data_IF_995796311786
#
_entry.id   IF_995796311786
#
_cell.length_a   1.000
_cell.length_b   1.000
_cell.length_c   1.000
_cell.angle_alpha   90.00
_cell.angle_beta   90.00
_cell.angle_gamma   90.00
#
_symmetry.space_group_name_H-M   'P 1'
#
loop_
_entity.id
_entity.type
_entity.pdbx_description
1 polymer ?
#
# COMPACT_ATOMS: atom_id res chain seq x y z
N UNK A 1 16.33 -0.70 -0.92
CA UNK A 1 15.08 -0.42 -0.84
C UNK A 1 14.67 0.74 -0.07
N UNK A 2 14.01 1.93 -1.07
CA UNK A 2 14.16 2.78 -0.32
C UNK A 2 12.42 2.57 0.33
N UNK A 3 12.19 3.36 1.34
CA UNK A 3 10.78 3.50 2.16
C UNK A 3 10.49 4.90 2.46
N UNK A 4 9.55 5.26 2.59
CA UNK A 4 9.12 6.64 3.25
C UNK A 4 9.44 6.95 4.72
N UNK A 5 9.96 8.08 5.01
CA UNK A 5 10.16 7.49 6.54
C UNK A 5 8.91 8.62 6.90
N UNK A 6 7.84 8.26 8.01
CA UNK A 6 7.01 8.66 8.82
C UNK A 6 7.39 9.30 10.05
N UNK A 7 7.05 10.60 10.16
CA UNK A 7 7.79 11.48 11.33
C UNK A 7 6.18 12.15 11.63
N UNK A 8 5.85 12.56 12.43
CA UNK A 8 5.22 13.44 13.67
C UNK A 8 5.86 14.74 13.73
N UNK A 9 5.07 15.78 13.25
CA UNK A 9 5.38 17.26 13.61
C UNK A 9 4.26 18.22 13.63
N UNK A 10 3.96 18.76 14.80
CA UNK A 10 2.60 19.77 15.17
C UNK A 10 1.40 19.22 14.85
N UNK A 11 1.41 18.37 15.72
CA UNK A 11 0.06 17.13 15.74
C UNK A 11 -0.88 17.02 14.20
N UNK A 12 0.55 16.24 13.31
CA UNK A 12 0.60 16.02 11.85
C UNK A 12 1.15 14.86 11.42
N UNK A 13 0.92 13.80 10.85
CA UNK A 13 1.87 13.08 10.65
C UNK A 13 2.16 13.62 9.00
N UNK A 14 4.16 13.53 8.79
CA UNK A 14 4.02 13.60 7.49
C UNK A 14 4.60 12.21 6.71
N UNK A 15 4.08 11.94 6.16
CA UNK A 15 4.83 10.67 4.79
C UNK A 15 5.94 11.36 4.23
N UNK A 16 7.01 11.31 4.13
CA UNK A 16 8.39 11.68 3.71
C UNK A 16 8.51 11.30 2.66
N UNK A 17 8.61 11.24 1.01
CA UNK A 17 8.76 10.57 0.00
C UNK A 17 10.43 10.73 -0.25
N UNK A 18 11.42 9.62 -0.27
CA UNK A 18 12.94 10.51 -0.62
C UNK A 18 12.52 9.58 -2.45
N UNK A 19 12.65 10.81 -3.38
CA UNK A 19 12.34 10.74 -5.06
C UNK A 19 13.93 10.40 -5.60
N UNK A 20 14.80 9.75 -5.09
CA UNK A 20 15.98 9.23 -5.74
C UNK A 20 16.16 7.75 -6.13
N UNK A 21 15.87 7.81 -7.42
CA UNK A 21 16.00 6.64 -8.70
C UNK A 21 14.19 6.22 -8.26
N UNK A 22 13.84 5.45 -9.21
CA UNK A 22 12.77 4.64 -9.27
C UNK A 22 13.15 3.37 -8.73
N UNK A 23 12.92 3.79 -6.89
CA UNK A 23 13.35 2.35 -6.10
C UNK A 23 12.02 1.59 -6.25
N UNK A 24 12.31 0.47 -5.66
CA UNK A 24 11.43 -0.84 -5.95
C UNK A 24 9.57 -0.70 -5.27
N UNK A 25 9.79 0.16 -4.32
CA UNK A 25 8.59 0.07 -3.16
C UNK A 25 7.71 1.80 -3.69
N UNK A 26 8.79 2.57 -3.98
CA UNK A 26 8.68 4.58 -4.48
C UNK A 26 8.59 4.62 -5.93
N UNK A 27 7.85 5.06 -6.67
CA UNK A 27 8.42 5.63 -7.84
C UNK A 27 7.55 7.12 -8.42
N UNK A 28 7.82 7.59 -8.91
CA UNK A 28 7.41 8.85 -9.54
C UNK A 28 6.99 8.64 -10.96
N UNK A 29 5.63 9.07 -11.34
CA UNK A 29 5.02 8.26 -12.30
C UNK A 29 4.11 9.18 -12.84
N UNK A 30 3.39 8.97 -14.49
CA UNK A 30 2.45 10.40 -14.60
C UNK A 30 1.63 8.74 -15.58
N UNK A 31 0.34 9.34 -14.80
CA UNK A 31 -0.78 8.45 -15.08
C UNK A 31 -1.09 8.82 -16.21
N UNK A 32 -1.90 7.89 -17.49
CA UNK A 32 -2.62 8.00 -18.81
C UNK A 32 -3.65 6.87 -18.52
N UNK A 33 -4.84 6.81 -19.27
CA UNK A 33 -5.72 6.03 -19.42
C UNK A 33 -5.69 5.08 -18.53
N UNK A 34 -6.04 5.68 -17.15
CA UNK A 34 -5.88 4.89 -16.02
C UNK A 34 -4.98 4.10 -15.55
N UNK A 35 -3.36 4.36 -16.31
CA UNK A 35 -2.20 3.21 -16.03
C UNK A 35 -1.07 4.05 -16.10
N UNK A 36 -0.41 3.86 -14.73
CA UNK A 36 1.21 4.40 -14.89
C UNK A 36 1.76 3.82 -15.83
N UNK A 37 1.71 4.72 -16.75
CA UNK A 37 2.87 4.08 -18.26
C UNK A 37 4.14 4.49 -18.18
N UNK A 38 4.42 6.01 -17.80
CA UNK A 38 5.79 6.27 -17.65
C UNK A 38 6.30 6.46 -16.28
N UNK A 39 7.43 6.57 -16.46
CA UNK A 39 8.40 6.88 -15.23
C UNK A 39 9.00 8.43 -15.67
N UNK A 40 8.57 9.10 -14.70
CA UNK A 40 9.32 10.64 -14.69
C UNK A 40 10.51 10.93 -13.64
N UNK A 41 11.18 11.92 -14.08
CA UNK A 41 12.30 12.62 -13.44
C UNK A 41 11.42 13.67 -12.53
N UNK A 42 11.90 13.88 -11.45
CA UNK A 42 11.50 15.13 -10.55
C UNK A 42 11.43 16.59 -10.86
N UNK A 43 12.18 16.82 -12.28
CA UNK A 43 11.68 18.65 -12.92
C UNK A 43 10.57 18.13 -14.10
N UNK A 44 10.43 16.68 -14.50
CA UNK A 44 9.21 16.52 -15.32
C UNK A 44 8.09 16.08 -14.64
N UNK A 45 7.62 16.26 -13.09
CA UNK A 45 6.62 16.07 -11.85
C UNK A 45 6.40 17.22 -11.75
N UNK A 46 6.95 18.10 -11.69
CA UNK A 46 6.89 19.29 -11.22
C UNK A 46 5.61 20.06 -12.17
N UNK A 47 5.91 19.95 -13.12
CA UNK A 47 4.98 21.12 -14.13
C UNK A 47 3.69 19.35 -14.74
N UNK A 48 3.80 18.13 -14.28
CA UNK A 48 2.76 17.58 -14.90
C UNK A 48 1.77 17.50 -14.09
N UNK A 49 0.30 17.63 -14.36
CA UNK A 49 -0.80 17.30 -13.60
C UNK A 49 -1.20 16.07 -13.11
N UNK A 50 -0.72 15.46 -13.91
CA UNK A 50 -0.72 13.41 -13.79
C UNK A 50 0.43 12.92 -13.30
N UNK A 51 1.20 13.85 -12.66
CA UNK A 51 2.02 13.19 -12.09
C UNK A 51 1.61 12.73 -10.71
N UNK A 52 1.90 11.39 -10.16
CA UNK A 52 2.27 11.20 -9.00
C UNK A 52 2.97 10.16 -8.12
N UNK A 53 3.22 10.04 -7.14
CA UNK A 53 4.08 8.92 -6.04
C UNK A 53 3.39 7.48 -6.23
N UNK A 54 3.40 6.71 -6.92
CA UNK A 54 3.28 5.18 -6.76
C UNK A 54 3.83 4.64 -5.23
N UNK A 55 3.51 4.28 -4.12
CA UNK A 55 4.10 3.97 -3.04
C UNK A 55 3.57 2.28 -3.09
N UNK A 56 4.13 1.72 -3.33
CA UNK A 56 3.35 0.24 -2.92
C UNK A 56 3.82 -0.11 -1.24
N UNK A 57 2.55 0.17 -0.62
CA UNK A 57 2.69 0.54 1.11
C UNK A 57 2.68 -0.94 1.54
N UNK A 58 3.18 -1.24 2.61
CA UNK A 58 3.20 -2.56 3.39
C UNK A 58 2.37 -2.36 4.92
N UNK A 59 1.97 -2.89 5.61
CA UNK A 59 0.97 -3.02 7.29
C UNK A 59 2.83 -3.95 7.60
N UNK A 60 3.11 -4.68 7.52
CA UNK A 60 3.73 -5.55 8.58
C UNK A 60 5.37 -5.68 7.85
N UNK A 61 6.32 -6.03 8.97
CA UNK A 61 7.73 -6.20 8.74
C UNK A 61 8.71 -7.39 9.76
N UNK A 62 9.51 -8.74 9.18
CA UNK A 62 9.81 -9.66 9.78
C UNK A 62 10.60 -8.78 11.08
N UNK A 63 10.52 -9.34 12.14
CA UNK A 63 11.78 -9.30 13.38
C UNK A 63 12.64 -9.80 12.77
N UNK A 64 13.77 -8.71 12.82
CA UNK A 64 15.37 -8.62 12.34
C UNK A 64 15.97 -8.68 13.74
N UNK A 65 16.74 -9.86 14.26
CA UNK A 65 17.34 -10.14 15.52
C UNK A 65 18.77 -8.97 15.28
N UNK A 66 18.98 -8.05 14.09
CA UNK A 66 20.17 -6.78 14.41
C UNK A 66 19.20 -5.91 14.30
N UNK A 67 18.11 -5.65 14.54
CA UNK A 67 17.12 -4.42 14.63
C UNK A 67 17.41 -3.49 13.67
N UNK A 68 18.17 -3.86 12.66
CA UNK A 68 18.78 -2.93 11.33
C UNK A 68 17.08 -2.89 10.50
N UNK A 69 16.41 -1.98 10.68
CA UNK A 69 14.77 -1.31 10.04
C UNK A 69 15.05 -0.69 9.14
N UNK A 70 15.28 -0.67 8.01
CA UNK A 70 14.67 0.10 7.06
C UNK A 70 13.55 1.00 6.57
N UNK A 71 12.57 0.27 7.45
CA UNK A 71 11.19 1.06 7.49
C UNK A 71 11.14 1.43 8.85
N UNK A 72 9.90 2.50 9.28
CA UNK A 72 9.50 2.53 10.34
C UNK A 72 8.17 1.56 10.76
N UNK A 73 8.22 1.05 12.18
CA UNK A 73 7.82 -0.35 12.93
C UNK A 73 7.52 -0.14 14.17
N UNK A 74 6.71 -0.37 14.32
CA UNK A 74 6.06 -0.43 16.16
C UNK A 74 7.13 -1.58 16.89
N UNK A 75 8.15 -1.24 17.74
CA UNK A 75 8.57 -2.12 18.35
C UNK A 75 8.34 -2.69 19.94
N UNK A 76 9.13 -4.04 20.61
CA UNK A 76 8.44 -4.37 21.85
C UNK A 76 7.56 -5.66 21.79
N UNK A 77 7.55 -6.35 22.81
CA UNK A 77 7.07 -7.69 22.60
C UNK A 77 5.66 -7.21 22.61
N UNK A 78 4.60 -6.30 23.18
CA UNK A 78 3.56 -5.80 23.27
C UNK A 78 2.94 -6.02 21.24
N UNK A 79 3.69 -5.63 20.85
CA UNK A 79 3.80 -5.05 19.05
C UNK A 79 4.01 -6.40 17.89
N UNK A 80 4.49 -7.51 18.67
CA UNK A 80 4.97 -9.21 18.35
C UNK A 80 3.45 -9.65 17.22
N UNK A 81 3.63 -9.68 16.35
CA UNK A 81 2.25 -10.21 15.28
C UNK A 81 2.98 -11.59 15.05
N UNK A 82 2.10 -12.68 15.01
CA UNK A 82 2.46 -14.06 14.62
C UNK A 82 2.15 -14.65 13.48
N UNK A 83 2.97 -14.38 12.43
CA UNK A 83 2.17 -14.35 10.50
C UNK A 83 2.45 -16.01 10.65
N UNK A 84 0.76 -16.64 10.74
CA UNK A 84 1.30 -17.93 9.79
C UNK A 84 1.37 -18.29 8.61
N UNK A 85 2.77 -18.92 8.01
CA UNK A 85 2.59 -19.85 6.92
C UNK A 85 2.43 -20.96 6.83
N UNK A 86 2.26 -21.63 5.87
CA UNK A 86 1.46 -23.20 6.19
C UNK A 86 2.45 -24.36 7.35
N UNK A 87 3.73 -24.02 7.11
CA UNK A 87 4.71 -24.89 8.04
C UNK A 87 5.55 -24.29 9.05
N UNK A 88 5.61 -22.88 8.69
CA UNK A 88 6.08 -21.94 9.92
C UNK A 88 5.66 -20.55 10.25
N UNK A 89 5.70 -20.24 11.65
CA UNK A 89 5.46 -19.38 12.60
C UNK A 89 6.42 -17.96 11.84
N UNK A 90 5.73 -16.65 11.52
CA UNK A 90 7.21 -15.84 11.29
C UNK A 90 6.30 -15.11 12.26
N UNK A 91 7.33 -14.62 13.48
CA UNK A 91 7.23 -13.25 14.07
C UNK A 91 7.61 -11.87 13.22
N UNK A 92 6.70 -10.59 13.28
CA UNK A 92 6.29 -10.22 12.49
C UNK A 92 6.54 -8.35 13.87
N UNK A 93 6.23 -7.30 13.22
CA UNK A 93 5.98 -5.92 14.19
C UNK A 93 5.32 -5.14 12.86
N UNK A 94 4.41 -4.63 13.34
CA UNK A 94 3.53 -3.66 13.00
C UNK A 94 4.47 -2.82 12.19
N UNK A 95 3.95 -2.77 10.92
CA UNK A 95 4.84 -1.36 10.21
C UNK A 95 4.17 -0.34 8.89
N UNK A 96 5.28 0.59 8.83
CA UNK A 96 4.11 1.49 7.56
C UNK A 96 2.77 1.79 8.01
N UNK A 97 1.91 1.63 6.90
CA UNK A 97 0.33 1.88 7.12
C UNK A 97 0.26 1.51 9.01
N UNK A 98 0.49 0.33 9.76
CA UNK A 98 0.07 0.26 11.13
C UNK A 98 0.83 1.46 11.83
N UNK A 99 2.00 1.91 11.68
CA UNK A 99 2.76 3.04 12.17
C UNK A 99 1.90 4.48 11.85
N UNK A 100 1.03 4.86 10.85
CA UNK A 100 0.64 5.80 10.45
C UNK A 100 -0.98 5.51 11.43
N UNK A 101 -1.46 4.41 11.42
CA UNK A 101 -2.39 4.01 12.64
C UNK A 101 -2.39 4.50 13.84
N UNK A 102 -1.42 3.91 14.43
CA UNK A 102 -0.92 4.12 15.67
C UNK A 102 -0.59 5.83 16.14
N UNK A 103 0.12 6.16 15.09
CA UNK A 103 -0.01 8.13 15.00
C UNK A 103 -1.12 8.67 15.12
N UNK A 104 -2.17 8.03 14.30
CA UNK A 104 -2.92 8.84 13.59
C UNK A 104 -4.12 8.84 15.21
N UNK A 105 -3.92 7.54 15.67
CA UNK A 105 -4.63 7.07 17.53
C UNK A 105 -3.92 8.23 18.42
N UNK A 106 -3.01 8.19 18.57
CA UNK A 106 -1.89 8.84 19.66
C UNK A 106 -2.29 10.33 19.37
N UNK A 107 -2.37 11.21 18.43
CA UNK A 107 -2.64 12.59 17.94
C UNK A 107 -4.19 12.43 17.31
N UNK A 108 -5.11 11.41 18.16
CA UNK A 108 -6.75 11.80 18.12
C UNK A 108 -7.21 12.25 16.93
N UNK A 109 -6.42 12.25 15.51
CA UNK A 109 -7.02 12.17 14.42
C UNK A 109 -7.88 11.20 13.93
N UNK A 110 -7.56 9.63 14.61
CA UNK A 110 -8.58 8.89 14.53
C UNK A 110 -8.55 8.56 15.74
N UNK A 111 -10.13 7.94 15.95
CA UNK A 111 -10.34 7.31 17.14
C UNK A 111 -10.86 5.84 17.27
N UNK A 112 -10.49 5.28 18.76
CA UNK A 112 -11.57 3.95 18.98
C UNK A 112 -12.30 3.27 18.11
N UNK A 113 -13.69 4.58 18.17
CA UNK A 113 -14.54 3.74 17.74
C UNK A 113 -14.36 4.28 15.98
N UNK A 114 -13.56 4.60 15.28
CA UNK A 114 -13.53 4.66 14.22
C UNK A 114 -12.19 3.63 13.37
N UNK A 115 -11.73 3.09 14.48
CA UNK A 115 -10.99 1.66 14.10
C UNK A 115 -12.16 0.66 14.31
N UNK A 116 -13.34 0.48 15.46
CA UNK A 116 -13.86 -0.40 15.58
C UNK A 116 -15.17 -0.56 14.17
N UNK A 117 -15.63 0.58 13.65
CA UNK A 117 -16.23 0.53 12.86
C UNK A 117 -15.41 -0.08 11.19
N UNK A 118 -13.56 -0.05 11.29
CA UNK A 118 -13.40 -0.87 10.32
C UNK A 118 -13.27 -2.33 10.51
N UNK A 119 -13.57 -2.74 11.74
CA UNK A 119 -12.92 -3.75 12.04
C UNK A 119 -14.41 -4.47 11.51
N UNK A 120 -15.74 -3.69 11.99
CA UNK A 120 -16.96 -4.20 11.61
C UNK A 120 -16.67 -4.54 9.95
N UNK A 121 -16.56 -3.61 9.35
CA UNK A 121 -16.43 -3.82 7.85
C UNK A 121 -15.26 -4.89 7.25
N UNK A 122 -14.18 -5.51 8.05
CA UNK A 122 -13.37 -6.24 7.72
C UNK A 122 -13.91 -7.48 7.83
N UNK A 123 -14.75 -7.98 8.86
CA UNK A 123 -15.46 -8.80 9.61
C UNK A 123 -16.37 -9.40 7.95
N UNK A 124 -17.65 -8.38 7.59
CA UNK A 124 -18.29 -8.07 6.44
C UNK A 124 -18.09 -8.99 6.09
N UNK A 125 -16.54 -7.94 5.09
CA UNK A 125 -15.73 -8.59 3.56
C UNK A 125 -15.35 -10.12 4.15
N UNK A 126 -14.87 -10.46 5.06
CA UNK A 126 -14.51 -11.99 5.42
C UNK A 126 -15.29 -12.53 5.34
N UNK A 127 -16.73 -12.60 5.97
CA UNK A 127 -17.69 -13.48 5.83
C UNK A 127 -18.34 -13.63 4.49
N UNK A 128 -18.53 -12.22 3.80
CA UNK A 128 -18.71 -12.82 2.69
C UNK A 128 -17.81 -12.95 1.30
N UNK A 129 -16.83 -13.15 1.88
CA UNK A 129 -15.00 -13.35 0.89
C UNK A 129 -15.37 -12.31 0.05
N UNK A 130 -15.18 -10.91 0.42
CA UNK A 130 -15.25 -9.94 -0.77
C UNK A 130 -13.99 -10.07 -0.93
N UNK A 131 -13.35 -10.76 -2.08
CA UNK A 131 -11.84 -10.44 -2.25
C UNK A 131 -11.61 -10.44 -3.58
N UNK A 132 -10.45 -9.48 -4.06
CA UNK A 132 -10.22 -9.09 -5.58
C UNK A 132 -8.73 -10.29 -6.04
N UNK A 133 -8.75 -11.28 -5.34
CA UNK A 133 -7.86 -12.73 -5.63
C UNK A 133 -8.69 -13.55 -5.88
N UNK A 134 -10.18 -13.62 -5.72
CA UNK A 134 -10.93 -14.51 -6.36
C UNK A 134 -11.40 -13.88 -7.65
N UNK A 135 -10.92 -13.02 -7.87
CA UNK A 135 -11.17 -12.67 -9.52
C UNK A 135 -9.94 -13.45 -10.55
N UNK A 136 -9.87 -14.22 -11.34
CA UNK A 136 -9.05 -15.16 -12.00
C UNK A 136 -8.13 -14.14 -13.02
N UNK A 137 -6.86 -14.33 -13.37
CA UNK A 137 -6.34 -14.01 -14.62
C UNK A 137 -6.39 -14.91 -15.44
N UNK A 138 -6.44 -14.23 -17.06
CA UNK A 138 -7.39 -14.71 -18.14
C UNK A 138 -6.48 -14.68 -19.27
N UNK A 139 -5.77 -15.47 -19.51
CA UNK A 139 -4.84 -15.52 -20.88
C UNK A 139 -6.00 -16.01 -22.20
N UNK A 140 -5.94 -15.18 -23.15
CA UNK A 140 -6.88 -15.91 -24.56
C UNK A 140 -5.72 -15.55 -25.93
N UNK A 141 -5.95 -17.14 -26.50
CA UNK A 141 -5.45 -16.45 -27.80
C UNK A 141 -5.75 -15.81 -28.88
N UNK A 142 -5.34 -14.68 -29.46
CA UNK A 142 -6.07 -14.22 -30.46
C UNK A 142 -5.85 -14.65 -31.35
N UNK A 143 -5.84 -15.41 -31.70
CA UNK A 143 -5.65 -15.99 -33.54
C UNK A 143 -4.31 -15.17 -34.15
N UNK A 144 -3.45 -14.54 -33.66
CA UNK A 144 -2.65 -13.06 -34.71
C UNK A 144 -1.04 -13.83 -33.89
N UNK A 145 -0.21 -13.89 -34.95
CA UNK A 145 1.05 -14.29 -35.46
C UNK A 145 1.93 -12.63 -35.16
N UNK A 146 2.59 -13.09 -34.50
CA UNK A 146 3.69 -11.65 -34.49
C UNK A 146 4.53 -11.60 -35.67
N UNK A 147 5.10 -12.95 -35.66
CA UNK A 147 6.35 -13.71 -36.59
C UNK A 147 6.34 -14.80 -36.78
N UNK A 148 6.75 -15.71 -37.45
CA UNK A 148 6.02 -17.14 -37.81
C UNK A 148 4.99 -17.75 -36.93
N UNK A 149 5.38 -18.41 -36.32
CA UNK A 149 4.85 -19.27 -35.26
C UNK A 149 4.31 -18.80 -33.82
N UNK A 150 5.16 -17.61 -33.97
CA UNK A 150 4.78 -16.92 -32.34
C UNK A 150 3.95 -16.28 -32.26
N UNK A 151 2.45 -16.90 -31.64
CA UNK A 151 1.10 -16.33 -31.04
C UNK A 151 1.16 -15.54 -29.83
N UNK A 152 0.19 -14.54 -30.40
CA UNK A 152 -0.36 -13.16 -29.49
C UNK A 152 -1.14 -13.67 -28.56
N UNK A 153 -1.12 -13.77 -27.48
CA UNK A 153 -2.17 -13.75 -26.10
C UNK A 153 -2.18 -12.47 -25.54
N UNK A 154 -3.79 -12.44 -25.30
CA UNK A 154 -4.35 -11.33 -24.19
C UNK A 154 -4.32 -11.75 -23.33
N UNK A 155 -3.49 -10.80 -21.86
CA UNK A 155 -3.63 -10.96 -20.83
C UNK A 155 -4.71 -9.98 -20.14
N UNK A 156 -5.74 -10.54 -19.31
CA UNK A 156 -6.10 -9.67 -18.44
C UNK A 156 -6.21 -9.96 -16.99
N UNK A 157 -5.74 -8.89 -16.25
CA UNK A 157 -5.27 -9.00 -14.75
C UNK A 157 -6.51 -8.19 -14.06
N UNK A 158 -6.93 -8.13 -12.86
CA UNK A 158 -7.93 -7.95 -12.21
C UNK A 158 -7.35 -6.36 -11.79
N UNK A 159 -7.83 -5.42 -11.34
CA UNK A 159 -7.50 -4.39 -10.35
C UNK A 159 -8.59 -3.15 -10.22
N UNK A 160 -8.60 -2.99 -9.10
CA UNK A 160 -9.42 -1.86 -8.13
C UNK A 160 -8.93 -1.03 -7.81
N UNK A 161 -9.60 0.57 -8.13
CA UNK A 161 -9.17 1.89 -8.27
C UNK A 161 -10.24 2.19 -7.28
N UNK A 162 -9.49 2.81 -6.16
CA UNK A 162 -10.47 3.80 -5.72
C UNK A 162 -10.13 5.49 -6.02
N UNK A 163 -10.65 5.97 -6.25
CA UNK A 163 -10.38 7.57 -6.81
C UNK A 163 -10.71 8.72 -5.73
N UNK A 164 -9.66 9.42 -5.37
CA UNK A 164 -10.14 10.35 -5.23
C UNK A 164 -9.57 12.10 -5.38
N UNK A 165 -10.06 13.28 -4.99
CA UNK A 165 -9.30 14.81 -5.51
C UNK A 165 -8.10 14.51 -5.76
N UNK A 166 -7.32 14.58 -4.63
CA UNK A 166 -5.67 14.35 -4.42
C UNK A 166 -4.73 13.48 -4.11
N UNK A 167 -5.59 11.71 -4.39
CA UNK A 167 -4.79 10.72 -4.00
C UNK A 167 -5.90 9.65 -5.20
N UNK A 168 -4.99 8.55 -5.39
CA UNK A 168 -6.13 7.01 -5.23
C UNK A 168 -5.40 5.98 -4.38
N UNK A 169 -6.19 4.91 -4.73
CA UNK A 169 -5.49 3.91 -3.88
C UNK A 169 -5.87 2.66 -5.10
N UNK A 170 -4.82 1.68 -5.68
CA UNK A 170 -4.92 1.13 -6.75
C UNK A 170 -4.72 -0.30 -5.82
N UNK A 171 -5.90 -1.42 -6.51
CA UNK A 171 -5.02 -3.01 -5.96
C UNK A 171 -4.62 -3.86 -7.57
N UNK A 172 -3.86 -4.68 -7.12
CA UNK A 172 -3.66 -4.86 -8.90
C UNK A 172 -3.27 -6.69 -8.08
N UNK A 173 -3.99 -7.90 -8.93
CA UNK A 173 -3.41 -9.02 -8.50
C UNK A 173 -2.03 -9.00 -9.80
N UNK A 174 -0.99 -9.53 -9.39
CA UNK A 174 0.36 -9.33 -10.20
C UNK A 174 1.23 -10.80 -9.44
N UNK A 175 1.85 -11.05 -10.63
CA UNK A 175 2.40 -12.45 -10.90
C UNK A 175 4.13 -12.11 -9.36
N UNK A 176 4.05 -13.06 -8.44
CA UNK A 176 5.22 -13.12 -7.07
C UNK A 176 6.65 -13.02 -7.78
N UNK A 177 7.34 -11.98 -7.59
CA UNK A 177 8.43 -11.71 -8.07
C UNK A 177 9.18 -12.46 -7.61
N UNK A 178 9.46 -13.77 -6.66
CA UNK A 178 10.73 -14.52 -6.00
C UNK A 178 9.92 -16.20 -5.41
N UNK A 179 8.25 -15.90 -5.87
CA UNK A 179 7.68 -17.09 -5.44
C UNK A 179 6.59 -18.13 -6.90
N UNK A 180 6.34 -18.94 -6.46
CA UNK A 180 4.98 -19.42 -7.47
C UNK A 180 3.86 -18.88 -7.04
N UNK A 181 3.26 -18.34 -7.48
CA UNK A 181 1.54 -17.97 -7.73
C UNK A 181 1.50 -16.31 -8.14
N UNK A 182 0.36 -15.87 -7.63
CA UNK A 182 -0.10 -14.23 -7.57
C UNK A 182 -0.14 -13.94 -6.41
N UNK A 183 -0.33 -12.34 -6.17
CA UNK A 183 -0.88 -11.85 -5.10
C UNK A 183 -1.24 -10.87 -5.52
N UNK A 184 -2.20 -10.13 -4.78
CA UNK A 184 -2.82 -8.71 -4.39
C UNK A 184 -1.82 -7.40 -3.85
N UNK A 185 -1.29 -6.68 -4.65
CA UNK A 185 -0.23 -5.61 -4.58
C UNK A 185 -1.11 -4.34 -4.14
N UNK A 186 -1.13 -3.37 -3.07
CA UNK A 186 -1.94 -2.20 -2.83
C UNK A 186 -0.73 -1.27 -2.88
N UNK A 187 -1.64 -0.34 -3.83
CA UNK A 187 -0.30 1.39 -3.98
C UNK A 187 -1.36 2.10 -3.57
N UNK A 188 -0.86 3.07 -2.66
CA UNK A 188 -1.43 4.48 -2.39
C UNK A 188 -0.81 5.50 -3.20
N UNK A 189 -1.38 5.94 -3.87
CA UNK A 189 -0.88 7.26 -4.88
C UNK A 189 -1.28 8.62 -5.07
N UNK A 190 -0.89 9.32 -3.87
CA UNK A 190 -0.76 10.62 -3.82
C UNK A 190 -0.19 11.64 -5.10
N UNK A 191 -1.37 12.48 -5.96
CA UNK A 191 -1.00 12.94 -6.69
C UNK A 191 0.42 14.18 -6.34
N UNK A 192 1.29 14.78 -7.60
CA UNK A 192 2.80 14.89 -6.93
C UNK A 192 2.03 16.22 -6.46
N UNK A 193 1.72 17.13 -6.93
CA UNK A 193 0.45 18.65 -6.82
C UNK A 193 0.24 18.40 -5.88
N UNK A 194 -0.34 17.68 -4.70
CA UNK A 194 -0.82 17.67 -3.41
C UNK A 194 0.90 17.30 -2.42
N UNK A 195 2.08 17.13 -2.67
CA UNK A 195 3.07 17.11 -1.94
C UNK A 195 3.59 18.47 -1.24
N UNK A 196 4.24 18.18 -0.64
CA UNK A 196 4.97 19.63 -0.08
C UNK A 196 6.49 19.42 -0.25
N UNK A 197 7.23 20.17 -0.81
CA UNK A 197 8.85 19.93 -0.59
C UNK A 197 9.12 20.59 0.85
N UNK A 198 10.05 19.46 1.11
CA UNK A 198 10.89 19.25 2.34
C UNK A 198 12.19 19.77 2.11
N UNK A 199 12.63 18.98 1.54
CA UNK A 199 14.21 19.18 1.03
C UNK A 199 14.39 18.95 -0.87
N UNK A 200 15.56 18.87 -1.41
CA UNK A 200 15.94 19.16 -2.64
C UNK A 200 14.93 17.89 -3.44
N UNK A 201 15.24 16.50 -3.07
CA UNK A 201 14.63 15.16 -3.16
C UNK A 201 13.64 14.68 -1.93
N UNK A 202 12.46 15.29 -1.19
CA UNK A 202 11.82 15.20 -0.23
C UNK A 202 10.91 15.51 -0.30
N UNK A 203 9.90 14.73 -0.81
CA UNK A 203 8.59 15.61 -0.78
C UNK A 203 8.10 15.00 0.27
N UNK A 204 6.73 15.59 1.18
CA UNK A 204 6.07 15.20 2.37
C UNK A 204 4.73 15.35 1.73
N UNK A 205 3.99 14.02 2.07
CA UNK A 205 2.34 14.09 2.63
C UNK A 205 2.35 14.10 3.92
N UNK A 206 1.49 15.66 3.95
CA UNK A 206 0.86 16.32 5.11
C UNK A 206 -0.38 15.54 5.31
N UNK A 207 -0.61 14.60 6.37
CA UNK A 207 -1.84 14.23 7.27
C UNK A 207 -1.99 14.60 8.69
N UNK A 208 -3.40 15.23 8.64
CA UNK A 208 -4.06 15.58 9.35
C UNK A 208 -5.21 15.14 9.45
N UNK A 209 -6.47 15.89 10.57
CA UNK A 209 -7.52 15.19 10.73
C UNK A 209 -8.94 15.29 9.43
N UNK A 210 -8.85 15.88 8.47
CA UNK A 210 -9.28 16.67 7.56
C UNK A 210 -8.86 15.51 6.34
N UNK A 211 -7.73 14.45 6.02
CA UNK A 211 -7.27 13.38 5.14
C UNK A 211 -7.06 12.07 5.69
N UNK A 212 -7.00 12.15 6.87
CA UNK A 212 -6.85 10.72 7.69
C UNK A 212 -7.53 9.43 6.89
N UNK A 213 -8.33 9.67 6.80
CA UNK A 213 -9.65 8.76 6.39
C UNK A 213 -9.09 7.93 5.19
N UNK A 214 -7.93 8.54 4.64
CA UNK A 214 -7.62 7.31 3.48
C UNK A 214 -6.97 6.37 3.80
N UNK A 215 -6.51 6.56 5.05
CA UNK A 215 -6.01 5.07 5.84
C UNK A 215 -7.19 4.23 6.03
N UNK A 216 -7.86 4.54 6.52
CA UNK A 216 -9.03 3.79 6.60
C UNK A 216 -9.94 3.04 5.80
N UNK A 217 -9.51 3.62 4.25
CA UNK A 217 -10.01 3.30 2.81
C UNK A 217 -8.26 2.02 2.57
N UNK A 218 -7.21 2.68 3.38
CA UNK A 218 -5.97 1.62 2.98
C UNK A 218 -6.12 0.31 3.84
N UNK A 219 -6.52 0.42 5.05
CA UNK A 219 -7.24 -0.91 5.82
C UNK A 219 -8.24 -2.08 5.12
N UNK A 220 -9.39 -1.14 4.46
CA UNK A 220 -10.17 -1.55 3.78
C UNK A 220 -9.49 -2.32 2.87
N UNK A 221 -8.90 -1.67 1.39
CA UNK A 221 -8.10 -2.26 0.51
C UNK A 221 -7.32 -3.68 0.77
N UNK A 222 -6.60 -3.59 1.81
CA UNK A 222 -5.89 -4.86 2.73
C UNK A 222 -6.90 -5.80 2.64
N UNK A 223 -8.29 -5.70 3.26
CA UNK A 223 -9.11 -6.18 3.27
C UNK A 223 -9.80 -7.09 2.47
N UNK A 224 -9.96 -6.21 1.64
CA UNK A 224 -10.60 -6.72 0.13
C UNK A 224 -9.85 -7.47 -0.90
N UNK A 225 -8.22 -7.27 -0.47
CA UNK A 225 -6.86 -8.14 -1.33
C UNK A 225 -7.25 -9.45 -1.20
N UNK A 226 -7.01 -10.34 -0.09
CA UNK A 226 -7.06 -11.73 0.16
C UNK A 226 -7.61 -11.91 1.55
N UNK A 227 -8.01 -13.04 1.68
CA UNK A 227 -8.36 -14.05 2.88
C UNK A 227 -7.12 -13.56 3.88
N UNK A 228 -6.39 -13.50 3.43
CA UNK A 228 -4.92 -13.46 4.24
C UNK A 228 -4.71 -12.42 4.69
N UNK A 229 -4.62 -11.44 4.17
CA UNK A 229 -4.50 -9.78 3.99
C UNK A 229 -5.53 -9.51 5.07
N UNK A 230 -6.75 -10.06 4.73
CA UNK A 230 -7.72 -9.43 6.02
C UNK A 230 -7.69 -9.81 7.21
N UNK A 231 -7.26 -11.44 7.60
CA UNK A 231 -6.96 -11.81 8.67
C UNK A 231 -5.55 -11.23 9.32
N UNK A 232 -4.78 -10.42 8.24
CA UNK A 232 -3.42 -9.96 9.14
C UNK A 232 -3.62 -8.52 9.41
N UNK A 233 -4.68 -7.70 8.78
CA UNK A 233 -4.93 -6.33 9.41
C UNK A 233 -6.10 -6.87 10.55
N UNK A 234 -7.08 -7.32 10.27
CA UNK A 234 -7.49 -7.85 11.74
C UNK A 234 -6.53 -7.91 13.38
N UNK A 235 -6.04 -8.78 13.05
CA UNK A 235 -4.93 -9.22 14.01
C UNK A 235 -4.22 -7.68 14.33
N UNK A 236 -3.23 -7.20 13.39
CA UNK A 236 -2.74 -6.05 14.03
C UNK A 236 -3.29 -4.89 14.30
N UNK A 237 -4.53 -4.58 13.86
CA UNK A 237 -5.37 -3.70 14.48
C UNK A 237 -5.42 -3.59 15.64
N UNK A 238 -5.65 -4.78 15.91
CA UNK A 238 -6.05 -5.12 17.29
C UNK A 238 -5.22 -4.90 18.23
N UNK A 239 -3.76 -5.18 18.23
CA UNK A 239 -1.97 -5.17 18.60
C UNK A 239 -1.85 -3.50 18.87
N UNK A 240 -2.92 -2.62 17.78
CA UNK A 240 -2.58 -1.53 17.23
C UNK A 240 -3.56 -0.94 18.70
N UNK A 241 -4.76 -1.43 18.98
CA UNK A 241 -5.60 -1.14 19.97
C UNK A 241 -5.86 -0.99 21.37
N UNK A 242 -4.53 -2.18 21.46
CA UNK A 242 -4.85 -2.96 23.08
C UNK A 242 -3.82 -2.05 23.70
#
# INVERSE_FOLDING_TARGET
MINPTITVENNKININFLIKNNASKIRLKERKNEMGERFLTLNEALDNENAYIEWQIGYDTKVNSKNDYKIECLKGDKYIYYKQKKDKTEKKYPAELMVIIKYALDLELLTKEDIKDILDKVDYIYDKQIYLDNHSIIGTDTGIFLYDDFKIFNRILPMAILKEKDYFIEMERKQMQYAAGYQVMVYVCPYFKSLKKKSDNTYSWIINKGNIDIFKKVLLSFSLASKQHNRDIKELVRIIIS
#
